data_IF_527868605700
#
_entry.id   IF_527868605700
#
_cell.length_a   1.000
_cell.length_b   1.000
_cell.length_c   1.000
_cell.angle_alpha   90.00
_cell.angle_beta   90.00
_cell.angle_gamma   90.00
#
_symmetry.space_group_name_H-M   'P 1'
#
loop_
_entity.id
_entity.type
_entity.pdbx_description
1 polymer ?
#
# COMPACT_ATOMS: atom_id res chain seq x y z
N UNK A 1 -49.60 -5.28 24.79
CA UNK A 1 -48.42 -5.12 25.13
C UNK A 1 -48.36 -6.03 26.85
N UNK A 2 -48.34 -6.77 27.05
CA UNK A 2 -48.43 -7.44 28.80
C UNK A 2 -46.38 -6.86 28.89
N UNK A 3 -46.53 -6.37 29.69
CA UNK A 3 -45.36 -5.92 30.22
C UNK A 3 -45.04 -6.36 31.39
N UNK A 4 -44.19 -7.07 31.96
CA UNK A 4 -43.97 -7.68 33.48
C UNK A 4 -43.73 -6.14 34.28
N UNK A 5 -44.20 -6.18 35.42
CA UNK A 5 -43.80 -5.37 36.52
C UNK A 5 -42.15 -5.73 36.96
N UNK A 6 -41.50 -5.27 37.10
CA UNK A 6 -40.02 -5.28 37.78
C UNK A 6 -40.71 -5.69 39.14
N UNK A 7 -39.91 -6.51 39.68
CA UNK A 7 -39.98 -6.75 41.14
C UNK A 7 -38.45 -6.08 41.88
N UNK A 8 -37.64 -6.27 41.84
CA UNK A 8 -36.28 -5.70 42.10
C UNK A 8 -36.53 -3.90 41.57
N UNK A 9 -35.34 -3.62 42.51
CA UNK A 9 -34.60 -2.55 42.17
C UNK A 9 -33.61 -2.05 40.67
N UNK A 10 -34.22 -1.17 39.95
CA UNK A 10 -33.21 -1.14 38.73
C UNK A 10 -32.05 -0.19 39.02
N UNK A 11 -31.02 -0.86 38.35
CA UNK A 11 -29.24 -0.20 38.72
C UNK A 11 -29.84 0.60 37.40
N UNK A 12 -28.81 1.70 38.19
CA UNK A 12 -28.42 3.07 37.60
C UNK A 12 -28.53 2.85 35.83
N UNK A 13 -28.08 1.97 35.74
CA UNK A 13 -27.69 1.50 34.19
C UNK A 13 -28.84 1.68 33.53
N UNK A 14 -29.76 0.54 33.77
CA UNK A 14 -31.33 0.32 33.39
C UNK A 14 -32.11 1.56 32.76
N UNK A 15 -32.29 2.00 34.44
CA UNK A 15 -32.97 3.38 34.69
C UNK A 15 -32.20 4.54 33.38
N UNK A 16 -31.26 4.78 33.71
CA UNK A 16 -30.88 5.83 32.54
C UNK A 16 -31.00 5.51 30.99
N UNK A 17 -30.57 3.99 30.47
CA UNK A 17 -30.52 3.44 28.95
C UNK A 17 -32.22 4.05 28.78
N UNK A 18 -32.93 3.49 29.71
CA UNK A 18 -34.61 3.50 29.40
C UNK A 18 -35.05 5.09 29.26
N UNK A 19 -34.07 6.24 30.24
CA UNK A 19 -34.47 7.40 30.01
C UNK A 19 -34.16 8.30 28.88
N UNK A 20 -33.17 7.42 28.53
CA UNK A 20 -32.23 7.92 27.21
C UNK A 20 -32.78 7.95 25.89
N UNK A 21 -33.77 6.82 25.82
CA UNK A 21 -34.61 6.82 24.46
C UNK A 21 -35.41 7.61 23.79
N UNK A 22 -35.23 8.64 25.14
CA UNK A 22 -36.78 9.95 24.85
C UNK A 22 -35.72 10.76 25.16
N UNK A 23 -34.44 10.98 25.07
CA UNK A 23 -33.66 11.89 25.55
C UNK A 23 -32.12 12.74 24.35
N UNK A 24 -32.52 11.77 23.28
CA UNK A 24 -31.26 11.80 22.65
C UNK A 24 -31.00 12.91 22.15
N UNK A 25 -31.71 14.04 22.37
CA UNK A 25 -31.80 15.37 21.72
C UNK A 25 -30.88 16.36 23.05
N UNK A 26 -30.97 15.72 24.06
CA UNK A 26 -30.32 16.65 25.38
C UNK A 26 -29.26 15.71 25.95
N UNK A 27 -28.22 15.15 25.06
CA UNK A 27 -26.86 14.77 25.08
C UNK A 27 -25.67 15.87 25.19
N UNK A 28 -24.99 15.04 25.89
CA UNK A 28 -23.97 16.14 25.01
C UNK A 28 -22.02 14.98 25.68
N UNK A 29 -21.51 15.76 25.07
CA UNK A 29 -19.68 15.39 25.14
C UNK A 29 -19.15 16.72 26.08
N UNK A 30 -18.18 16.35 26.68
CA UNK A 30 -17.62 17.49 27.44
C UNK A 30 -16.29 17.51 26.19
N UNK A 31 -16.19 19.35 26.36
CA UNK A 31 -14.99 19.45 25.70
C UNK A 31 -13.75 19.67 25.98
N UNK A 32 -12.91 18.61 25.05
CA UNK A 32 -11.55 18.28 25.47
C UNK A 32 -10.42 19.22 25.66
N UNK A 33 -10.47 20.59 24.61
CA UNK A 33 -9.78 21.42 24.59
C UNK A 33 -10.60 23.08 25.15
N UNK A 34 -10.71 23.28 26.55
CA UNK A 34 -10.95 24.72 27.50
C UNK A 34 -10.42 25.17 27.77
N UNK A 35 -9.77 26.41 28.15
CA UNK A 35 -9.45 26.98 29.14
C UNK A 35 -10.25 27.69 29.95
N UNK A 36 -11.28 27.28 29.96
CA UNK A 36 -12.83 27.68 31.30
C UNK A 36 -12.44 26.01 32.50
N UNK A 37 -12.41 26.99 33.69
CA UNK A 37 -12.69 26.35 34.91
C UNK A 37 -13.34 25.10 35.13
N UNK A 38 -15.16 25.50 33.91
CA UNK A 38 -15.61 23.93 34.01
C UNK A 38 -15.92 24.93 32.11
N UNK A 39 -15.48 23.67 31.53
CA UNK A 39 -15.93 23.26 30.15
C UNK A 39 -17.36 23.16 30.15
N UNK A 40 -17.16 23.62 28.85
CA UNK A 40 -18.75 23.36 28.05
C UNK A 40 -18.85 21.48 27.56
N UNK A 41 -20.04 21.17 27.72
CA UNK A 41 -20.62 20.30 26.87
C UNK A 41 -21.03 20.61 25.17
N UNK A 42 -20.32 19.87 24.62
CA UNK A 42 -20.62 19.88 23.32
C UNK A 42 -22.38 19.17 23.05
N UNK A 43 -23.21 19.64 22.77
CA UNK A 43 -24.72 18.93 22.64
C UNK A 43 -25.03 18.78 20.97
N UNK A 44 -25.97 17.85 21.13
CA UNK A 44 -26.80 17.83 19.58
C UNK A 44 -27.29 18.75 19.28
N UNK A 45 -27.56 19.02 17.88
CA UNK A 45 -27.68 20.40 16.68
C UNK A 45 -26.37 21.14 16.98
N UNK A 46 -25.17 21.28 17.52
CA UNK A 46 -24.62 21.70 17.77
C UNK A 46 -24.04 23.09 18.61
N UNK A 47 -25.25 22.93 19.47
CA UNK A 47 -25.25 23.62 21.39
C UNK A 47 -24.47 23.30 22.07
N UNK A 48 -23.95 24.40 22.41
CA UNK A 48 -22.81 24.32 23.88
C UNK A 48 -23.67 24.58 25.17
N UNK A 49 -23.69 24.13 25.97
CA UNK A 49 -24.17 24.25 27.49
C UNK A 49 -23.15 23.36 28.39
N UNK A 50 -23.94 23.85 29.82
CA UNK A 50 -23.16 24.09 30.73
C UNK A 50 -24.05 23.12 31.73
N UNK A 51 -23.60 22.18 32.66
CA UNK A 51 -24.40 21.52 34.28
C UNK A 51 -24.93 23.14 34.76
N UNK A 52 -26.38 22.80 35.52
CA UNK A 52 -26.44 23.91 36.43
C UNK A 52 -25.13 24.29 37.25
N UNK A 53 -24.84 25.18 38.12
CA UNK A 53 -24.46 25.40 39.39
C UNK A 53 -24.57 24.63 40.48
N UNK A 54 -25.92 24.53 40.87
CA UNK A 54 -26.52 23.78 41.62
C UNK A 54 -26.46 22.14 41.54
N UNK A 55 -26.28 21.90 40.42
CA UNK A 55 -26.27 19.96 40.57
C UNK A 55 -25.30 20.01 41.18
N UNK A 56 -25.51 18.55 41.52
CA UNK A 56 -24.44 17.74 42.23
C UNK A 56 -23.28 17.36 41.47
N UNK A 57 -23.97 17.22 39.70
CA UNK A 57 -22.91 16.99 38.67
C UNK A 57 -21.72 17.96 38.06
N UNK A 58 -22.46 19.35 38.61
CA UNK A 58 -21.46 20.66 38.12
C UNK A 58 -20.17 20.40 37.95
N UNK A 59 -19.77 20.03 39.43
CA UNK A 59 -17.91 19.73 39.43
C UNK A 59 -17.32 18.20 38.86
N UNK A 60 -18.16 17.57 38.59
CA UNK A 60 -18.15 16.16 38.56
C UNK A 60 -18.69 15.17 37.67
N UNK A 61 -19.10 15.89 36.27
CA UNK A 61 -19.76 15.24 35.53
C UNK A 61 -18.83 14.82 34.55
N UNK A 62 -19.62 13.73 34.24
CA UNK A 62 -18.90 12.56 33.20
C UNK A 62 -18.10 12.99 31.99
N UNK A 63 -17.94 12.30 31.02
CA UNK A 63 -17.30 12.30 29.57
C UNK A 63 -18.68 13.17 28.68
N UNK A 64 -19.80 11.91 28.93
CA UNK A 64 -20.94 11.92 28.53
C UNK A 64 -21.99 11.95 29.53
N UNK A 65 -22.78 13.15 29.03
CA UNK A 65 -23.74 13.44 29.96
C UNK A 65 -24.75 13.66 28.95
N UNK A 66 -26.60 12.91 29.76
CA UNK A 66 -27.74 13.44 29.77
C UNK A 66 -28.51 14.20 30.20
N UNK A 67 -29.42 15.63 30.08
CA UNK A 67 -30.19 15.92 30.82
C UNK A 67 -31.77 15.89 30.91
N UNK A 68 -32.49 16.10 31.63
CA UNK A 68 -34.20 15.88 31.28
C UNK A 68 -34.29 17.18 30.63
N UNK A 69 -33.84 18.48 30.84
CA UNK A 69 -34.29 19.91 30.45
C UNK A 69 -32.68 20.84 29.81
N UNK A 70 -32.94 21.80 28.81
CA UNK A 70 -31.67 22.65 28.51
C UNK A 70 -32.13 23.84 28.95
N UNK A 71 -32.08 24.87 29.62
CA UNK A 71 -32.63 25.90 30.08
C UNK A 71 -31.78 27.38 29.83
N UNK A 72 -32.17 28.40 28.98
CA UNK A 72 -31.66 29.40 28.52
C UNK A 72 -31.96 30.26 29.72
N UNK A 73 -30.44 30.86 30.36
CA UNK A 73 -30.59 32.21 31.09
C UNK A 73 -29.82 33.02 30.68
N UNK A 74 -28.14 33.20 31.01
CA UNK A 74 -27.29 34.16 30.98
C UNK A 74 -26.68 32.68 29.82
N UNK A 75 -26.71 31.33 30.42
CA UNK A 75 -26.48 30.38 29.27
C UNK A 75 -27.26 29.54 28.85
N UNK A 76 -27.22 28.49 28.51
CA UNK A 76 -27.40 27.24 28.33
C UNK A 76 -27.10 26.42 29.37
N UNK A 77 -28.22 26.24 30.03
CA UNK A 77 -27.96 25.47 31.41
C UNK A 77 -28.19 23.74 31.17
N UNK A 78 -28.05 22.41 31.42
CA UNK A 78 -28.38 21.07 31.81
C UNK A 78 -28.97 21.15 33.11
N UNK A 79 -29.93 20.69 33.24
CA UNK A 79 -30.88 19.94 34.94
C UNK A 79 -31.31 18.94 34.86
N UNK A 80 -30.76 17.96 35.76
CA UNK A 80 -31.13 17.19 35.99
C UNK A 80 -30.50 16.35 35.67
N UNK A 81 -29.24 16.32 35.54
CA UNK A 81 -27.77 15.85 34.90
C UNK A 81 -27.35 14.44 35.20
N UNK A 82 -27.43 13.10 34.27
CA UNK A 82 -27.04 11.85 34.74
C UNK A 82 -25.75 11.88 33.44
N UNK A 83 -24.98 11.01 34.36
CA UNK A 83 -23.77 10.33 33.51
C UNK A 83 -23.95 9.29 32.76
N UNK A 84 -23.69 9.11 31.78
CA UNK A 84 -23.86 8.15 30.37
C UNK A 84 -22.50 7.64 29.61
N UNK A 85 -23.07 6.56 28.77
CA UNK A 85 -21.59 5.68 27.99
C UNK A 85 -22.20 6.25 26.42
N UNK A 86 -21.34 5.95 25.37
CA UNK A 86 -21.03 6.38 24.66
C UNK A 86 -21.79 4.52 24.29
N UNK A 87 -21.48 4.04 24.37
CA UNK A 87 -22.02 2.65 24.09
C UNK A 87 -23.51 2.95 23.90
N UNK A 88 -24.19 3.22 25.53
CA UNK A 88 -25.61 3.28 25.52
C UNK A 88 -26.29 4.16 24.49
N UNK A 89 -25.58 5.33 24.10
CA UNK A 89 -26.20 6.49 23.26
C UNK A 89 -26.14 5.36 21.75
N UNK A 90 -25.28 4.90 21.20
CA UNK A 90 -24.83 3.91 20.26
C UNK A 90 -26.58 3.37 20.02
N UNK A 91 -26.27 2.32 21.12
CA UNK A 91 -27.81 1.53 21.51
C UNK A 91 -29.16 2.48 21.28
N UNK A 92 -29.46 3.18 21.95
CA UNK A 92 -31.30 3.41 22.07
C UNK A 92 -30.50 4.84 20.88
N UNK A 93 -29.95 5.01 20.21
CA UNK A 93 -30.28 6.07 18.99
C UNK A 93 -30.21 5.09 17.58
N UNK A 94 -29.52 3.98 17.69
CA UNK A 94 -29.79 2.70 16.57
C UNK A 94 -29.38 3.22 15.17
N UNK A 95 -30.43 3.64 14.49
CA UNK A 95 -30.62 3.95 12.80
C UNK A 95 -30.65 5.61 13.02
N UNK A 96 -30.67 6.26 14.19
CA UNK A 96 -30.38 7.70 13.83
C UNK A 96 -28.67 8.21 14.05
N UNK A 97 -28.23 7.20 14.00
CA UNK A 97 -26.62 7.69 14.27
C UNK A 97 -26.11 7.72 12.21
N UNK A 98 -25.89 8.72 11.68
CA UNK A 98 -25.37 8.86 10.70
C UNK A 98 -23.52 8.41 10.76
N UNK A 99 -23.73 7.13 9.96
CA UNK A 99 -22.33 6.86 9.65
C UNK A 99 -21.37 7.31 8.27
N UNK A 100 -20.63 7.49 8.41
CA UNK A 100 -19.47 7.70 7.92
C UNK A 100 -17.85 7.19 7.61
N UNK A 101 -17.57 6.82 6.67
CA UNK A 101 -16.40 5.79 6.52
C UNK A 101 -15.34 6.80 5.48
N UNK A 102 -14.07 6.74 6.08
CA UNK A 102 -12.78 7.62 5.54
C UNK A 102 -11.38 6.50 5.69
N UNK A 103 -10.72 6.84 4.57
CA UNK A 103 -9.32 5.86 4.64
C UNK A 103 -9.47 4.42 4.05
N UNK A 104 -10.42 4.20 3.83
CA UNK A 104 -9.90 2.80 2.86
C UNK A 104 -8.81 2.22 2.60
N UNK A 105 -8.43 1.40 3.31
CA UNK A 105 -6.85 0.58 3.11
C UNK A 105 -6.85 -0.85 3.48
N UNK A 106 -5.75 -1.77 2.04
CA UNK A 106 -6.18 -3.05 2.59
C UNK A 106 -5.42 -3.08 4.00
N UNK A 107 -5.78 -3.77 4.38
CA UNK A 107 -5.00 -4.71 6.20
C UNK A 107 -4.44 -5.89 5.43
N UNK A 108 -3.56 -5.85 5.31
CA UNK A 108 -2.83 -7.46 5.29
C UNK A 108 -2.85 -8.94 6.06
N UNK A 109 -3.20 -8.37 7.38
CA UNK A 109 -2.74 -9.22 8.27
C UNK A 109 -4.52 -10.05 8.59
N UNK A 110 -5.63 -8.93 8.56
CA UNK A 110 -6.98 -9.46 8.28
C UNK A 110 -7.54 -9.63 7.12
N UNK A 111 -6.44 -9.61 6.10
CA UNK A 111 -6.98 -10.32 4.79
C UNK A 111 -8.41 -9.49 3.73
N UNK A 112 -8.66 -8.36 4.37
CA UNK A 112 -9.51 -7.65 4.08
C UNK A 112 -9.33 -5.76 4.02
N UNK A 113 -10.48 -4.92 2.99
CA UNK A 113 -10.18 -3.81 3.66
C UNK A 113 -10.88 -3.05 4.61
N UNK A 114 -10.28 -2.22 5.10
CA UNK A 114 -10.80 -1.72 6.51
C UNK A 114 -10.94 -0.09 6.27
N UNK A 115 -11.69 0.74 6.78
CA UNK A 115 -12.18 1.96 7.22
C UNK A 115 -11.99 2.16 8.14
N UNK A 116 -12.20 3.71 8.71
CA UNK A 116 -12.23 4.63 9.37
C UNK A 116 -13.85 5.00 9.62
N UNK A 117 -14.23 4.12 10.51
CA UNK A 117 -16.16 4.62 11.12
C UNK A 117 -16.11 5.89 11.87
N UNK A 118 -16.74 6.53 11.52
CA UNK A 118 -17.54 7.59 12.41
C UNK A 118 -19.00 8.09 12.51
N UNK A 119 -19.21 8.04 13.60
CA UNK A 119 -21.07 7.79 13.86
C UNK A 119 -21.02 9.29 15.31
N UNK A 120 -22.11 9.55 13.46
CA UNK A 120 -23.11 10.75 14.37
C UNK A 120 -24.08 10.76 14.79
N UNK A 121 -24.27 11.60 15.85
CA UNK A 121 -25.80 11.98 16.22
C UNK A 121 -26.29 13.44 16.24
N UNK A 122 -27.22 13.47 15.40
CA UNK A 122 -27.33 15.00 15.34
C UNK A 122 -26.78 16.33 15.09
N UNK A 123 -25.38 15.83 14.65
CA UNK A 123 -24.37 16.31 14.51
C UNK A 123 -23.53 16.40 15.71
N UNK A 124 -23.16 15.62 16.73
CA UNK A 124 -22.85 15.39 18.06
C UNK A 124 -21.71 14.36 17.72
N UNK A 125 -20.58 14.10 17.26
CA UNK A 125 -19.64 12.82 16.99
C UNK A 125 -20.00 11.99 18.41
N UNK A 126 -20.28 10.45 18.33
CA UNK A 126 -20.31 9.49 19.03
C UNK A 126 -19.57 8.61 19.40
N UNK A 127 -18.70 8.55 18.34
CA UNK A 127 -17.12 8.04 18.24
C UNK A 127 -16.69 8.37 17.05
N UNK A 128 -15.46 7.75 16.78
CA UNK A 128 -14.76 8.07 15.64
C UNK A 128 -13.89 7.06 15.70
N UNK A 129 -12.76 7.32 14.04
CA UNK A 129 -11.39 5.67 13.82
C UNK A 129 -12.15 4.53 14.69
N UNK A 130 -13.46 4.18 14.30
CA UNK A 130 -13.36 2.75 14.41
C UNK A 130 -13.08 1.72 13.34
N UNK A 131 -12.16 1.31 13.43
CA UNK A 131 -11.76 0.34 12.63
C UNK A 131 -13.03 -0.54 12.06
N UNK A 132 -13.59 -0.92 10.99
CA UNK A 132 -14.54 -1.67 10.37
C UNK A 132 -14.02 -2.23 9.62
N UNK A 133 -14.40 -3.44 8.88
CA UNK A 133 -14.34 -3.58 7.79
C UNK A 133 -15.27 -3.10 6.74
N UNK A 134 -14.42 -2.90 5.68
CA UNK A 134 -15.51 -2.03 4.68
C UNK A 134 -15.83 -2.38 3.24
N UNK A 135 -16.01 -3.51 3.16
CA UNK A 135 -16.58 -4.22 2.07
C UNK A 135 -18.05 -4.89 2.05
N UNK A 136 -18.94 -4.41 3.09
CA UNK A 136 -20.08 -4.27 3.20
C UNK A 136 -20.87 -3.01 2.93
N UNK A 137 -19.86 -1.72 2.64
CA UNK A 137 -20.42 -0.52 2.67
C UNK A 137 -19.94 0.00 1.19
N UNK A 138 -18.83 -0.55 0.45
CA UNK A 138 -18.49 -0.47 -1.05
C UNK A 138 -17.59 -1.66 -1.68
N UNK A 139 -18.30 -2.68 -2.20
CA UNK A 139 -17.89 -4.04 -2.65
C UNK A 139 -16.64 -3.51 -3.77
N UNK A 140 -17.22 -2.11 -4.69
CA UNK A 140 -16.53 -1.98 -5.74
C UNK A 140 -15.04 -1.53 -5.51
N UNK A 141 -14.75 -0.52 -4.35
CA UNK A 141 -13.77 0.51 -4.04
C UNK A 141 -12.52 -0.92 -3.06
N UNK A 142 -13.52 -1.75 -2.14
CA UNK A 142 -13.05 -2.62 -1.62
C UNK A 142 -12.05 -3.64 -2.64
N UNK A 143 -12.89 -4.14 -3.40
CA UNK A 143 -12.60 -4.59 -4.87
C UNK A 143 -11.33 -4.09 -5.01
N UNK A 144 -11.33 -3.34 -6.01
CA UNK A 144 -10.24 -2.25 -6.35
C UNK A 144 -9.14 -2.26 -5.83
N UNK A 145 -9.31 -1.66 -4.04
CA UNK A 145 -8.68 -1.87 -2.72
C UNK A 145 -7.77 -2.83 -2.89
N UNK A 146 -8.42 -3.94 -3.13
CA UNK A 146 -7.86 -5.30 -3.13
C UNK A 146 -7.11 -5.74 -3.89
N UNK A 147 -7.68 -5.47 -5.15
CA UNK A 147 -6.05 -5.89 -5.93
C UNK A 147 -5.20 -5.07 -6.26
N UNK A 148 -5.12 -3.80 -6.27
CA UNK A 148 -4.20 -3.02 -6.42
C UNK A 148 -3.12 -3.10 -5.09
N UNK A 149 -3.67 -3.06 -3.74
CA UNK A 149 -2.72 -2.73 -3.24
C UNK A 149 -2.05 -4.25 -2.19
N UNK A 150 -2.86 -5.37 -2.50
CA UNK A 150 -2.62 -6.91 -2.05
C UNK A 150 -1.95 -7.69 -3.55
N UNK A 151 -2.24 -7.81 -4.57
CA UNK A 151 -2.15 -8.82 -5.22
C UNK A 151 -1.07 -7.55 -6.32
N UNK A 152 -1.06 -6.61 -6.80
CA UNK A 152 -0.48 -6.02 -7.61
C UNK A 152 1.04 -5.12 -6.29
N UNK A 153 0.77 -4.18 -6.25
CA UNK A 153 2.00 -4.18 -4.56
C UNK A 153 2.37 -5.61 -3.80
N UNK A 154 2.26 -6.38 -4.25
CA UNK A 154 2.70 -7.50 -3.43
C UNK A 154 2.49 -7.61 -1.47
N UNK A 155 1.09 -6.56 -1.32
CA UNK A 155 0.91 -6.84 -0.07
C UNK A 155 -0.23 -7.96 0.51
N UNK A 156 0.23 -9.10 -0.23
CA UNK A 156 -0.45 -10.51 0.14
C UNK A 156 -0.18 -11.55 0.79
N UNK A 157 -0.09 -12.04 1.99
CA UNK A 157 0.20 -12.91 2.90
C UNK A 157 -0.23 -14.75 2.49
N UNK A 158 -1.56 -14.77 1.36
CA UNK A 158 -1.45 -16.21 1.36
C UNK A 158 -0.55 -16.97 0.30
N UNK A 159 -0.52 -18.33 0.50
CA UNK A 159 0.53 -19.47 0.38
C UNK A 159 -0.49 -19.66 -0.99
N UNK A 160 -1.12 -18.93 -2.21
CA UNK A 160 -1.13 -19.54 -3.96
C UNK A 160 -0.51 -19.34 -4.63
N UNK A 161 -0.66 -20.50 -5.36
CA UNK A 161 0.86 -20.82 -6.15
C UNK A 161 0.52 -20.21 -7.62
N UNK A 162 -0.75 -19.79 -7.68
CA UNK A 162 -0.83 -18.72 -8.86
C UNK A 162 0.13 -17.68 -8.53
N UNK A 163 -0.04 -16.70 -7.54
CA UNK A 163 0.57 -15.51 -6.76
C UNK A 163 2.12 -15.64 -6.55
N UNK A 164 2.48 -16.82 -6.30
CA UNK A 164 4.28 -17.26 -6.15
C UNK A 164 4.82 -16.89 -7.86
N UNK A 165 4.01 -17.69 -8.28
CA UNK A 165 4.20 -17.64 -9.78
C UNK A 165 4.35 -16.31 -10.53
N UNK A 166 3.50 -15.33 -9.90
CA UNK A 166 3.56 -14.04 -10.59
C UNK A 166 4.69 -13.12 -9.93
N UNK A 167 5.04 -13.15 -8.96
CA UNK A 167 5.69 -12.47 -8.03
C UNK A 167 7.30 -12.83 -8.13
N UNK A 168 7.26 -14.45 -8.95
CA UNK A 168 8.64 -14.61 -9.26
C UNK A 168 8.69 -14.15 -10.47
N UNK A 169 7.95 -14.62 -11.30
CA UNK A 169 7.91 -13.96 -12.38
C UNK A 169 8.14 -12.10 -13.00
N UNK A 170 7.31 -11.21 -11.87
CA UNK A 170 7.85 -10.20 -11.76
C UNK A 170 9.35 -9.81 -11.54
N UNK A 171 9.72 -10.55 -9.95
CA UNK A 171 11.08 -10.35 -9.95
C UNK A 171 12.08 -10.70 -10.51
N UNK A 172 12.21 -11.55 -11.77
CA UNK A 172 13.54 -12.02 -12.79
C UNK A 172 12.78 -10.87 -13.84
N UNK A 173 11.91 -9.98 -14.02
CA UNK A 173 11.83 -9.02 -15.28
C UNK A 173 12.21 -7.84 -14.73
N UNK A 174 12.21 -7.60 -13.39
CA UNK A 174 12.67 -6.67 -12.19
C UNK A 174 14.49 -6.63 -12.38
N UNK A 175 14.62 -7.57 -12.29
CA UNK A 175 16.65 -8.41 -12.84
C UNK A 175 16.89 -7.57 -14.08
N UNK A 176 15.98 -8.21 -15.12
CA UNK A 176 16.40 -7.76 -16.20
C UNK A 176 16.20 -6.56 -16.48
N UNK A 177 15.46 -5.63 -15.65
CA UNK A 177 15.42 -3.85 -16.06
C UNK A 177 17.09 -3.08 -15.33
N UNK A 178 17.22 -4.09 -14.09
CA UNK A 178 18.49 -3.57 -13.69
C UNK A 178 19.71 -3.90 -14.54
N UNK A 179 19.50 -5.29 -15.03
CA UNK A 179 20.72 -5.86 -15.93
C UNK A 179 20.53 -4.53 -17.17
N UNK A 180 19.72 -4.25 -17.69
CA UNK A 180 20.02 -3.72 -18.91
C UNK A 180 19.92 -2.08 -18.50
N UNK A 181 19.90 -1.78 -17.81
CA UNK A 181 19.70 0.01 -17.02
C UNK A 181 18.41 0.59 -18.39
N UNK A 182 17.26 -0.13 -18.13
CA UNK A 182 16.38 0.01 -18.82
C UNK A 182 15.01 -0.39 -17.56
N UNK A 183 14.31 1.29 -17.36
CA UNK A 183 13.32 1.14 -16.39
C UNK A 183 11.96 1.04 -16.86
N UNK A 184 12.01 0.28 -18.18
CA UNK A 184 10.72 0.91 -18.70
C UNK A 184 10.38 -0.92 -19.47
N UNK A 185 10.93 -2.33 -19.15
CA UNK A 185 10.45 -3.23 -19.76
C UNK A 185 9.67 -3.86 -18.81
N UNK A 186 8.97 -3.82 -17.30
CA UNK A 186 7.97 -4.85 -16.95
C UNK A 186 6.48 -3.82 -17.02
N UNK A 187 5.47 -4.30 -17.20
CA UNK A 187 4.48 -3.40 -17.42
C UNK A 187 4.12 -2.83 -16.25
N UNK A 188 3.49 -1.72 -16.37
CA UNK A 188 3.30 -0.83 -15.42
C UNK A 188 1.87 -1.11 -14.43
N UNK A 189 1.57 -0.94 -13.38
CA UNK A 189 0.59 -1.37 -12.26
C UNK A 189 -0.61 -1.41 -12.45
N UNK A 190 -1.20 -0.23 -13.92
CA UNK A 190 -2.37 -0.49 -14.60
C UNK A 190 -2.64 -1.93 -14.83
N UNK A 191 -1.75 -1.91 -15.84
CA UNK A 191 -1.37 -3.19 -16.97
C UNK A 191 -2.15 -4.88 -16.08
N UNK A 192 -1.08 -4.65 -14.70
CA UNK A 192 -1.43 -5.73 -13.79
C UNK A 192 -2.59 -5.68 -13.39
N UNK A 193 -2.98 -4.72 -12.86
CA UNK A 193 -4.47 -4.11 -12.19
C UNK A 193 -4.98 -4.78 -13.49
N UNK A 194 -5.60 -4.20 -14.41
CA UNK A 194 -6.17 -4.43 -15.47
C UNK A 194 -6.78 -6.08 -15.66
N UNK A 195 -5.10 -7.03 -15.62
CA UNK A 195 -5.47 -8.09 -16.32
C UNK A 195 -6.61 -8.99 -14.73
N UNK A 196 -5.74 -8.94 -13.66
CA UNK A 196 -6.42 -9.26 -12.62
C UNK A 196 -8.10 -8.80 -12.30
N UNK A 197 -8.39 -7.56 -13.07
CA UNK A 197 -9.67 -6.57 -12.98
C UNK A 197 -10.89 -7.62 -13.65
N UNK A 198 -10.06 -8.53 -15.10
CA UNK A 198 -10.68 -9.10 -16.14
C UNK A 198 -10.97 -10.30 -15.46
N UNK A 199 -10.26 -11.05 -15.19
CA UNK A 199 -10.11 -12.76 -14.46
C UNK A 199 -11.16 -12.95 -13.02
N UNK A 200 -10.94 -11.60 -12.12
CA UNK A 200 -11.52 -12.16 -11.00
C UNK A 200 -12.54 -11.60 -10.69
N UNK A 201 -13.57 -12.40 -10.27
CA UNK A 201 -15.06 -12.10 -10.35
C UNK A 201 -15.48 -10.57 -9.32
N UNK A 202 -16.29 -10.25 -9.86
CA UNK A 202 -16.90 -9.03 -9.50
C UNK A 202 -17.28 -9.20 -7.65
N UNK A 203 -17.86 -9.90 -7.09
CA UNK A 203 -17.88 -9.97 -5.93
C UNK A 203 -17.12 -10.69 -5.15
N UNK A 204 -15.36 -10.60 -5.60
CA UNK A 204 -14.50 -11.04 -4.66
C UNK A 204 -13.90 -10.21 -4.09
N UNK A 205 -13.85 -9.27 -2.93
CA UNK A 205 -13.24 -8.49 -2.19
C UNK A 205 -11.72 -8.30 -1.58
N UNK A 206 -11.45 -9.46 -0.72
CA UNK A 206 -11.22 -10.14 -0.10
C UNK A 206 -9.83 -11.56 -0.10
N UNK A 207 -9.71 -11.69 0.56
CA UNK A 207 -8.32 -13.43 0.78
C UNK A 207 -9.63 -14.43 1.02
N UNK A 208 -10.28 -14.46 1.90
CA UNK A 208 -11.13 -14.98 2.20
C UNK A 208 -12.08 -15.77 0.98
N UNK A 209 -12.71 -14.67 -0.09
CA UNK A 209 -13.69 -15.16 -1.23
C UNK A 209 -13.15 -15.32 -2.20
N UNK A 210 -11.64 -14.74 -2.84
CA UNK A 210 -10.51 -15.29 -3.46
C UNK A 210 -10.41 -16.61 -3.18
N UNK A 211 -9.89 -17.24 -1.83
CA UNK A 211 -9.10 -18.74 -1.45
C UNK A 211 -10.24 -19.37 -2.37
N UNK A 212 -11.59 -18.83 -1.99
CA UNK A 212 -12.88 -20.08 -1.80
C UNK A 212 -13.05 -20.42 -3.49
N UNK A 213 -12.66 -19.16 -4.21
CA UNK A 213 -13.28 -19.32 -5.40
C UNK A 213 -11.64 -20.08 -6.41
N UNK A 214 -10.99 -19.87 -5.80
CA UNK A 214 -9.52 -20.93 -6.46
C UNK A 214 -10.18 -22.24 -6.30
N UNK A 215 -10.54 -22.29 -4.90
CA UNK A 215 -10.57 -24.06 -4.60
C UNK A 215 -11.85 -24.70 -5.05
N UNK A 216 -13.06 -23.70 -5.34
CA UNK A 216 -14.15 -24.31 -6.34
C UNK A 216 -13.68 -25.18 -7.47
N UNK A 217 -13.00 -23.63 -8.44
CA UNK A 217 -12.49 -23.27 -9.84
C UNK A 217 -11.54 -23.88 -9.76
N UNK A 218 -10.37 -24.91 -8.75
CA UNK A 218 -9.38 -25.96 -9.64
C UNK A 218 -8.31 -24.99 -10.25
N UNK A 219 -7.43 -26.07 -10.93
CA UNK A 219 -6.69 -25.30 -11.20
C UNK A 219 -6.82 -24.76 -12.88
N UNK A 220 -8.25 -24.69 -13.08
CA UNK A 220 -8.51 -24.53 -14.21
C UNK A 220 -8.48 -22.55 -13.87
N UNK A 221 -9.00 -22.21 -13.00
CA UNK A 221 -9.02 -20.73 -12.14
C UNK A 221 -7.95 -20.27 -11.71
N UNK A 222 -7.14 -21.39 -11.03
CA UNK A 222 -5.38 -20.99 -11.04
C UNK A 222 -4.64 -20.86 -11.97
N UNK A 223 -4.66 -21.26 -12.87
CA UNK A 223 -4.32 -21.06 -14.47
C UNK A 223 -4.32 -19.47 -15.04
N UNK A 224 -5.82 -19.58 -15.02
CA UNK A 224 -5.70 -18.33 -15.30
C UNK A 224 -5.66 -17.07 -14.88
N UNK A 225 -5.27 -16.98 -13.32
CA UNK A 225 -4.69 -16.00 -12.33
C UNK A 225 -3.02 -15.72 -12.71
N UNK A 226 -2.36 -16.93 -13.53
CA UNK A 226 -0.86 -17.17 -13.94
C UNK A 226 -0.75 -16.11 -15.12
N UNK A 227 0.35 -14.65 -14.99
CA UNK A 227 0.49 -13.90 -16.00
C UNK A 227 1.43 -15.02 -16.65
N UNK A 228 1.47 -14.49 -18.21
CA UNK A 228 2.89 -14.62 -19.10
C UNK A 228 3.69 -13.83 -18.84
N UNK A 229 5.17 -14.30 -19.32
CA UNK A 229 6.33 -13.42 -19.33
C UNK A 229 6.02 -12.37 -20.42
N UNK A 230 5.32 -12.75 -21.68
CA UNK A 230 5.29 -11.49 -22.58
C UNK A 230 4.04 -11.06 -21.89
N UNK A 231 2.66 -11.19 -21.05
CA UNK A 231 2.18 -10.27 -20.66
C UNK A 231 2.61 -9.38 -20.12
N UNK A 232 3.85 -9.44 -19.18
CA UNK A 232 4.26 -8.91 -17.83
C UNK A 232 5.52 -7.78 -18.93
N UNK A 233 5.66 -8.02 -19.90
CA UNK A 233 7.00 -6.90 -20.41
C UNK A 233 6.75 -6.56 -22.02
N UNK A 234 6.91 -5.42 -21.57
CA UNK A 234 6.73 -4.30 -22.72
C UNK A 234 7.22 -4.96 -24.31
N UNK A 235 6.47 -4.79 -25.31
CA UNK A 235 7.16 -5.14 -26.94
C UNK A 235 8.75 -4.93 -26.86
N UNK A 236 9.18 -4.06 -26.15
CA UNK A 236 10.63 -3.51 -27.42
C UNK A 236 11.60 -4.44 -26.21
N UNK A 237 11.47 -4.95 -25.48
CA UNK A 237 12.38 -5.91 -24.52
C UNK A 237 13.32 -6.85 -25.18
N UNK A 238 12.80 -7.15 -26.17
CA UNK A 238 13.05 -9.02 -26.85
C UNK A 238 14.14 -8.86 -27.48
N UNK A 239 15.68 -8.05 -26.72
CA UNK A 239 17.05 -8.32 -27.34
C UNK A 239 17.74 -8.66 -26.08
N UNK A 240 16.78 -8.93 -24.75
CA UNK A 240 17.71 -9.09 -22.93
C UNK A 240 17.87 -10.65 -23.54
N UNK A 241 19.28 -11.39 -23.71
CA UNK A 241 19.53 -12.59 -23.27
C UNK A 241 20.19 -12.71 -22.46
N UNK A 242 20.35 -13.91 -21.71
CA UNK A 242 21.43 -14.04 -20.69
C UNK A 242 22.73 -14.23 -20.85
N UNK A 243 22.70 -14.30 -22.75
CA UNK A 243 24.07 -14.11 -23.08
C UNK A 243 24.58 -12.81 -23.22
N UNK A 244 24.13 -11.67 -23.35
CA UNK A 244 24.23 -10.58 -23.46
C UNK A 244 24.49 -9.62 -21.91
N UNK A 245 23.85 -10.63 -20.90
CA UNK A 245 23.89 -9.99 -19.68
C UNK A 245 23.99 -11.35 -18.26
N UNK A 246 25.10 -11.63 -18.28
CA UNK A 246 24.98 -13.11 -17.71
C UNK A 246 25.39 -13.64 -16.22
N UNK A 247 24.37 -14.20 -15.50
CA UNK A 247 24.29 -14.46 -14.02
C UNK A 247 25.98 -14.28 -13.41
N UNK A 248 27.03 -15.60 -14.16
CA UNK A 248 27.80 -15.72 -13.78
C UNK A 248 28.90 -15.44 -14.52
N UNK A 249 30.11 -15.42 -14.66
CA UNK A 249 31.52 -14.64 -15.43
C UNK A 249 32.31 -16.08 -15.02
N UNK A 250 33.20 -16.46 -15.85
CA UNK A 250 34.31 -17.73 -15.69
C UNK A 250 35.43 -16.92 -15.63
N UNK A 251 36.13 -16.36 -14.68
CA UNK A 251 37.51 -16.00 -14.79
C UNK A 251 38.74 -16.71 -14.10
N UNK A 252 39.84 -16.94 -14.71
CA UNK A 252 41.14 -18.28 -14.06
C UNK A 252 40.70 -19.13 -13.43
N UNK A 253 39.55 -20.03 -14.30
CA UNK A 253 38.99 -21.23 -13.89
C UNK A 253 37.84 -21.07 -12.61
N UNK A 254 37.65 -19.86 -12.03
CA UNK A 254 36.75 -19.87 -11.27
C UNK A 254 35.56 -19.30 -11.52
N UNK A 255 34.15 -19.64 -11.27
CA UNK A 255 32.68 -18.91 -11.73
C UNK A 255 32.04 -18.04 -10.71
N UNK A 256 32.12 -16.92 -11.35
CA UNK A 256 31.72 -15.76 -10.12
C UNK A 256 30.42 -15.33 -10.44
N UNK A 257 29.75 -14.96 -9.50
CA UNK A 257 28.38 -13.98 -9.85
C UNK A 257 28.80 -12.77 -9.93
N UNK A 258 27.79 -12.37 -10.74
CA UNK A 258 27.47 -10.94 -11.29
C UNK A 258 26.08 -10.34 -10.62
N UNK A 259 26.26 -9.75 -9.85
CA UNK A 259 24.88 -8.39 -9.63
C UNK A 259 25.00 -7.35 -10.26
N UNK A 260 23.73 -6.64 -10.83
CA UNK A 260 23.78 -5.82 -11.29
C UNK A 260 22.82 -4.66 -10.86
N UNK A 261 23.16 -3.70 -10.38
CA UNK A 261 22.11 -2.74 -10.01
C UNK A 261 21.97 -1.59 -10.92
N UNK A 262 20.99 -1.10 -11.10
CA UNK A 262 20.42 0.46 -11.24
C UNK A 262 20.02 1.59 -10.90
N UNK A 263 20.70 2.70 -10.05
CA UNK A 263 20.36 3.15 -9.37
C UNK A 263 21.12 4.72 -9.75
N UNK A 264 21.16 5.45 -10.43
CA UNK A 264 21.95 7.03 -10.55
C UNK A 264 21.87 7.18 -9.97
N UNK A 265 23.71 7.74 -9.56
CA UNK A 265 23.78 8.37 -8.53
C UNK A 265 24.40 7.88 -6.90
N UNK A 266 23.86 6.24 -7.09
CA UNK A 266 24.02 5.35 -6.03
C UNK A 266 25.50 4.87 -5.98
N UNK A 267 26.80 4.98 -4.90
CA UNK A 267 28.06 4.16 -5.13
C UNK A 267 28.04 2.72 -5.62
N UNK A 268 26.67 1.74 -5.98
CA UNK A 268 26.74 0.83 -5.87
C UNK A 268 26.17 0.93 -7.30
N UNK A 269 25.97 2.07 -7.77
CA UNK A 269 25.43 1.89 -9.45
C UNK A 269 26.25 1.34 -10.40
N UNK A 270 25.79 0.28 -11.11
CA UNK A 270 26.14 -0.53 -12.23
C UNK A 270 26.71 -2.14 -12.19
N UNK A 271 27.94 -2.55 -12.00
CA UNK A 271 28.05 -4.31 -11.85
C UNK A 271 29.00 -4.65 -11.06
N UNK A 272 28.78 -5.18 -9.73
CA UNK A 272 29.31 -5.81 -8.50
C UNK A 272 29.78 -7.53 -9.07
N UNK A 273 30.95 -7.61 -9.31
CA UNK A 273 31.75 -8.71 -9.10
C UNK A 273 32.04 -9.81 -8.18
N UNK A 274 31.48 -10.51 -7.58
CA UNK A 274 31.26 -11.31 -6.15
C UNK A 274 32.64 -12.41 -5.98
N UNK A 275 33.91 -11.68 -5.93
CA UNK A 275 35.12 -12.31 -5.76
C UNK A 275 35.46 -13.01 -4.55
N UNK A 276 35.86 -14.66 -4.79
CA UNK A 276 36.79 -15.03 -3.36
C UNK A 276 38.28 -15.02 -3.67
N UNK A 277 37.98 -14.44 -2.60
CA UNK A 277 39.46 -14.16 -1.79
C UNK A 277 40.68 -14.86 -2.65
N UNK A 278 40.75 -16.19 -2.42
CA UNK A 278 41.90 -16.94 -3.17
C UNK A 278 42.19 -16.41 -4.67
N UNK A 279 41.22 -15.90 -5.27
CA UNK A 279 41.28 -15.75 -7.00
C UNK A 279 40.84 -14.16 -7.57
N UNK A 280 41.30 -13.15 -6.03
CA UNK A 280 41.57 -12.05 -6.02
C UNK A 280 43.02 -11.68 -7.16
N UNK A 281 43.97 -12.62 -6.46
CA UNK A 281 45.21 -11.54 -7.79
C UNK A 281 45.44 -12.54 -8.70
N UNK A 282 44.51 -13.46 -9.70
CA UNK A 282 44.65 -13.68 -10.48
C UNK A 282 43.29 -12.85 -11.87
N UNK A 283 42.81 -12.38 -10.77
CA UNK A 283 41.93 -11.41 -11.81
C UNK A 283 42.72 -10.68 -13.22
N UNK A 284 42.31 -10.89 -14.44
CA UNK A 284 42.86 -10.61 -15.74
C UNK A 284 41.59 -8.64 -15.87
N UNK A 285 42.35 -7.62 -15.77
CA UNK A 285 41.84 -6.49 -15.77
C UNK A 285 41.43 -6.05 -17.49
N UNK A 286 42.57 -6.84 -18.00
CA UNK A 286 41.64 -6.73 -19.55
C UNK A 286 40.12 -7.41 -19.87
N UNK A 287 40.57 -8.68 -19.26
CA UNK A 287 38.97 -9.36 -19.34
C UNK A 287 38.19 -9.01 -18.23
N UNK A 288 38.15 -8.17 -17.52
CA UNK A 288 37.50 -7.22 -16.59
C UNK A 288 36.97 -6.46 -17.35
N UNK A 289 37.59 -5.23 -18.43
CA UNK A 289 36.79 -4.39 -19.11
C UNK A 289 35.82 -4.98 -20.11
N UNK A 290 35.69 -6.42 -20.33
CA UNK A 290 34.72 -6.80 -21.10
C UNK A 290 33.33 -7.26 -20.70
N UNK A 291 33.34 -7.78 -19.78
CA UNK A 291 32.92 -8.07 -18.74
C UNK A 291 31.24 -8.92 -18.83
N UNK A 292 30.74 -8.10 -19.25
CA UNK A 292 28.96 -7.85 -19.66
C UNK A 292 29.14 -7.13 -21.36
N UNK A 293 28.96 -8.49 -22.36
CA UNK A 293 28.64 -7.77 -23.68
C UNK A 293 27.47 -7.23 -23.72
N UNK A 294 26.58 -7.32 -23.08
CA UNK A 294 25.26 -5.87 -23.64
C UNK A 294 25.49 -4.43 -22.80
N UNK A 295 27.07 -4.50 -22.20
CA UNK A 295 26.95 -3.06 -22.00
C UNK A 295 28.07 -2.61 -23.04
N UNK A 296 28.72 -3.50 -23.47
CA UNK A 296 29.59 -2.60 -24.49
C UNK A 296 29.70 -1.71 -25.38
N UNK A 297 27.89 -1.36 -25.96
CA UNK A 297 27.39 -0.62 -26.87
C UNK A 297 27.26 0.97 -25.95
N UNK A 298 26.87 0.79 -24.54
CA UNK A 298 26.62 1.83 -23.56
C UNK A 298 28.19 2.22 -23.39
N UNK A 299 29.49 1.62 -22.85
CA UNK A 299 30.41 2.27 -22.71
C UNK A 299 31.10 2.23 -24.04
N UNK A 300 30.97 2.28 -25.17
CA UNK A 300 31.72 2.86 -25.77
C UNK A 300 31.13 4.29 -26.22
N UNK A 301 29.50 4.67 -26.62
CA UNK A 301 29.32 5.32 -26.57
C UNK A 301 29.56 6.45 -25.42
N UNK A 302 29.47 6.46 -24.41
CA UNK A 302 30.43 7.00 -23.05
C UNK A 302 31.77 7.63 -23.31
N UNK A 303 32.81 6.58 -24.17
CA UNK A 303 33.68 6.72 -23.81
C UNK A 303 33.99 8.20 -25.19
N UNK A 304 33.02 7.21 -26.22
CA UNK A 304 33.27 8.74 -27.38
C UNK A 304 32.75 9.97 -27.09
N UNK A 305 31.98 10.06 -26.52
CA UNK A 305 31.16 11.00 -25.57
C UNK A 305 32.35 12.16 -24.66
N UNK A 306 33.11 10.95 -24.52
CA UNK A 306 33.90 11.97 -23.67
C UNK A 306 35.50 12.80 -24.46
N UNK A 307 35.22 12.21 -25.41
CA UNK A 307 36.24 12.74 -26.57
C UNK A 307 36.65 14.32 -26.45
N UNK A 308 37.59 14.39 -26.58
CA UNK A 308 37.83 16.59 -26.96
C UNK A 308 37.12 16.03 -28.22
N UNK A 309 36.15 17.47 -28.27
CA UNK A 309 35.54 17.71 -29.82
C UNK A 309 36.18 17.98 -31.00
N UNK A 310 37.22 18.09 -30.93
CA UNK A 310 37.94 18.04 -32.11
C UNK A 310 37.99 16.08 -32.65
N UNK A 311 37.78 15.35 -31.92
CA UNK A 311 38.21 13.91 -32.43
C UNK A 311 36.41 13.72 -32.25
N UNK A 312 35.56 14.11 -31.85
CA UNK A 312 34.21 13.69 -31.45
C UNK A 312 33.64 13.79 -32.77
N UNK A 313 33.95 15.21 -33.25
CA UNK A 313 33.07 15.41 -34.69
C UNK A 313 33.06 14.84 -36.33
N UNK A 314 34.20 13.46 -35.38
CA UNK A 314 34.47 12.51 -36.63
C UNK A 314 33.65 11.73 -36.47
N UNK A 315 33.08 11.05 -34.91
CA UNK A 315 32.24 10.08 -34.65
C UNK A 315 30.79 10.54 -34.89
N UNK A 316 30.15 10.55 -35.38
CA UNK A 316 28.98 11.38 -35.64
C UNK A 316 27.75 10.47 -37.01
N UNK A 317 27.01 10.01 -36.57
CA UNK A 317 26.31 9.93 -35.44
C UNK A 317 26.93 8.86 -34.18
N UNK A 318 26.97 9.41 -33.02
CA UNK A 318 27.85 8.20 -32.10
C UNK A 318 27.56 7.24 -31.64
N UNK A 319 25.77 6.86 -32.04
CA UNK A 319 25.22 5.46 -31.93
C UNK A 319 25.42 4.53 -32.73
N UNK A 320 25.61 5.25 -33.67
CA UNK A 320 26.27 4.25 -34.87
C UNK A 320 27.78 3.33 -35.26
N UNK A 321 28.68 4.34 -34.86
CA UNK A 321 30.21 3.85 -34.48
C UNK A 321 29.47 3.02 -32.91
N UNK A 322 28.97 3.30 -32.23
CA UNK A 322 29.34 1.93 -31.02
C UNK A 322 28.48 0.97 -31.19
N UNK A 323 27.52 0.96 -32.23
CA UNK A 323 26.95 -0.11 -32.46
C UNK A 323 27.83 -0.72 -33.69
N UNK A 324 28.32 -0.44 -34.46
CA UNK A 324 29.46 -1.24 -35.24
C UNK A 324 30.49 -1.46 -34.77
N UNK A 325 31.42 -1.03 -33.76
CA UNK A 325 32.30 -1.22 -32.49
C UNK A 325 31.76 -2.90 -32.15
N UNK A 326 30.68 -2.59 -31.37
CA UNK A 326 30.02 -3.92 -30.96
C UNK A 326 29.52 -4.85 -31.63
N UNK A 327 29.69 -4.54 -32.93
CA UNK A 327 29.37 -5.84 -33.96
C UNK A 327 30.54 -6.47 -33.78
N UNK A 328 31.72 -5.79 -34.25
CA UNK A 328 33.32 -6.27 -34.38
C UNK A 328 33.66 -7.09 -32.81
N UNK A 329 33.45 -6.13 -31.85
CA UNK A 329 33.22 -7.12 -30.87
C UNK A 329 32.76 -8.58 -30.83
N UNK A 330 31.69 -8.82 -31.10
CA UNK A 330 31.27 -10.16 -31.67
C UNK A 330 31.64 -11.02 -32.21
N UNK A 331 32.20 -10.14 -33.35
CA UNK A 331 33.03 -11.50 -34.38
C UNK A 331 34.14 -11.34 -34.06
N UNK A 332 34.68 -11.07 -32.74
CA UNK A 332 35.85 -11.63 -32.54
C UNK A 332 37.24 -10.53 -32.65
N UNK A 333 36.92 -9.81 -33.72
CA UNK A 333 38.12 -9.08 -34.23
C UNK A 333 38.85 -7.89 -33.16
N UNK A 334 38.10 -7.87 -31.95
CA UNK A 334 38.30 -6.71 -31.06
C UNK A 334 39.02 -6.75 -29.59
N UNK A 335 38.54 -8.43 -29.32
CA UNK A 335 39.07 -9.12 -28.06
C UNK A 335 40.56 -9.17 -27.39
N UNK A 336 41.69 -8.99 -27.88
CA UNK A 336 42.73 -9.26 -27.14
C UNK A 336 43.62 -7.90 -26.50
N UNK A 337 43.00 -6.97 -27.02
CA UNK A 337 43.67 -5.89 -26.19
C UNK A 337 42.66 -5.21 -24.83
N UNK A 338 42.96 -4.08 -23.92
CA UNK A 338 42.20 -3.59 -23.41
C UNK A 338 41.18 -2.70 -23.47
N UNK A 339 39.85 -2.49 -23.32
CA UNK A 339 38.68 -1.76 -24.38
C UNK A 339 39.37 -0.09 -24.39
N UNK A 340 40.24 0.11 -23.66
CA UNK A 340 40.76 1.69 -23.13
C UNK A 340 42.14 1.65 -25.04
N UNK A 341 42.28 0.49 -25.23
CA UNK A 341 43.40 0.31 -26.48
C UNK A 341 42.62 -0.01 -27.58
N UNK A 342 41.77 -0.23 -27.68
CA UNK A 342 40.89 -0.50 -29.06
C UNK A 342 40.14 1.31 -29.76
#
# INVERSE_FOLDING_TARGET
>A
LSWRRNTAEATYEEVHKALLSGLLGNIGSKAVESDFRAPPYLGTFGVKFWIWPGSVKAKKGGRWVMSSELVETTKLYARCVADIEAEWIEAAAGNLIKKSWSEPHWEKHRGEVMAMERGTLYGLTIYQQRSVSFERHDLALSRELFIRQALVEGNWDAQAPFYQHNQRLIREIEELEHKTRRPDVLVDDELQFAFYDAVIPSDIANTRSLLAWLKQGGKEVENSLKMTRDALMRHDASGVTNRYYPKTIEMAGVSMALAYHFEPGNPRDGLTVTVPLFALNQLDAVQAEWLVPGMVKEKAQFLIKSLPQKIRRHCVPVQDYAQQFFLRTEEGEAQPKGFFEV
#
